data_IF_245897162120
#
_entry.id   IF_245897162120
#
_cell.length_a   1.000
_cell.length_b   1.000
_cell.length_c   1.000
_cell.angle_alpha   90.00
_cell.angle_beta   90.00
_cell.angle_gamma   90.00
#
_symmetry.space_group_name_H-M   'P 1'
#
loop_
_entity.id
_entity.type
_entity.pdbx_description
1 polymer ?
#
# COMPACT_ATOMS: atom_id res chain seq x y z
N UNK A 1 14.91 -0.09 -30.74
CA UNK A 1 14.02 0.46 -29.62
C UNK A 1 13.88 -0.93 -28.47
N UNK A 2 14.87 0.05 -26.99
CA UNK A 2 14.51 -0.78 -25.85
C UNK A 2 13.23 -0.82 -25.81
N UNK A 3 12.63 -2.33 -25.11
CA UNK A 3 10.90 -2.02 -24.55
C UNK A 3 11.00 -0.94 -23.56
N UNK A 4 10.14 0.19 -23.66
CA UNK A 4 9.86 1.00 -22.58
C UNK A 4 9.36 0.39 -21.64
N UNK A 5 8.33 -0.39 -21.78
CA UNK A 5 7.78 -1.19 -20.51
C UNK A 5 8.58 -2.06 -20.06
N UNK A 6 9.70 -2.50 -20.28
CA UNK A 6 10.51 -3.49 -19.52
C UNK A 6 10.98 -3.24 -17.79
N UNK A 7 11.01 -1.73 -17.85
CA UNK A 7 11.01 -1.13 -16.31
C UNK A 7 9.18 -1.01 -15.80
N UNK A 8 8.20 -1.03 -16.07
CA UNK A 8 7.03 -0.86 -15.69
C UNK A 8 5.93 -1.98 -14.62
N UNK A 9 5.25 -1.62 -13.98
CA UNK A 9 4.04 -2.52 -13.89
C UNK A 9 2.36 -1.58 -14.14
N UNK A 10 1.64 -2.83 -14.65
CA UNK A 10 0.20 -2.60 -14.83
C UNK A 10 -0.06 -2.34 -13.63
N UNK A 11 -0.85 -1.27 -13.69
CA UNK A 11 -1.57 -0.99 -12.63
C UNK A 11 -2.85 -0.31 -12.92
N UNK A 12 -3.47 -0.07 -11.95
CA UNK A 12 -4.78 1.25 -12.11
C UNK A 12 -4.52 2.22 -10.83
N UNK A 13 -5.17 2.87 -11.22
CA UNK A 13 -4.92 4.93 -10.54
C UNK A 13 -6.26 6.00 -10.49
N UNK A 14 -6.76 6.14 -9.37
CA UNK A 14 -8.05 6.67 -9.21
C UNK A 14 -7.42 8.19 -9.42
N UNK A 15 -7.18 8.51 -10.34
CA UNK A 15 -6.90 9.99 -10.51
C UNK A 15 -7.71 11.19 -10.44
N UNK A 16 -9.07 10.83 -10.20
CA UNK A 16 -10.29 11.76 -10.20
C UNK A 16 -10.25 12.31 -8.69
N UNK A 17 -10.03 11.36 -7.83
CA UNK A 17 -9.60 12.12 -6.60
C UNK A 17 -8.35 12.86 -5.92
N UNK A 18 -6.91 12.67 -7.26
CA UNK A 18 -5.98 13.46 -6.65
C UNK A 18 -6.00 14.53 -6.82
N UNK A 19 -5.16 15.49 -6.51
CA UNK A 19 -4.88 17.17 -6.38
C UNK A 19 -4.57 17.03 -7.99
N UNK A 20 -4.82 18.20 -8.56
CA UNK A 20 -4.62 18.54 -10.00
C UNK A 20 -2.78 18.45 -10.14
N UNK A 21 -2.54 18.76 -9.29
CA UNK A 21 -0.71 19.27 -9.88
C UNK A 21 -0.22 17.93 -9.42
N UNK A 22 -0.67 17.21 -8.21
CA UNK A 22 -0.13 15.50 -8.57
C UNK A 22 -0.59 15.05 -9.32
N UNK A 23 -2.03 14.86 -9.95
CA UNK A 23 -2.66 13.94 -10.82
C UNK A 23 -1.46 14.36 -12.41
N UNK A 24 -1.53 15.08 -12.64
CA UNK A 24 -0.24 15.55 -13.39
C UNK A 24 0.75 14.86 -14.14
N UNK A 25 1.33 15.60 -13.01
CA UNK A 25 2.56 14.97 -12.38
C UNK A 25 3.07 13.24 -12.61
N UNK A 26 2.18 12.63 -12.15
CA UNK A 26 1.61 11.36 -11.85
C UNK A 26 1.69 10.62 -12.91
N UNK A 27 1.00 11.01 -13.98
CA UNK A 27 0.73 10.60 -15.17
C UNK A 27 1.81 10.78 -16.01
N UNK A 28 2.38 12.13 -16.28
CA UNK A 28 3.53 12.23 -17.13
C UNK A 28 4.76 11.79 -16.49
N UNK A 29 4.86 12.18 -15.19
CA UNK A 29 6.46 11.15 -14.71
C UNK A 29 6.34 10.09 -14.04
N UNK A 30 5.60 9.58 -13.44
CA UNK A 30 5.36 8.05 -12.49
C UNK A 30 4.56 7.36 -13.53
N UNK A 31 4.16 7.46 -14.36
CA UNK A 31 3.59 6.74 -15.61
C UNK A 31 4.32 6.30 -16.86
N UNK A 32 4.24 5.52 -17.47
CA UNK A 32 4.34 5.39 -19.25
C UNK A 32 3.15 5.61 -19.68
N UNK A 33 2.72 6.06 -21.29
CA UNK A 33 2.28 6.23 -22.09
C UNK A 33 2.77 6.01 -23.16
N UNK A 34 1.96 5.59 -24.40
CA UNK A 34 2.22 5.46 -25.88
C UNK A 34 0.93 5.82 -26.63
N UNK A 35 1.28 6.85 -26.99
CA UNK A 35 2.10 8.04 -27.00
C UNK A 35 2.96 8.49 -25.50
N UNK A 36 3.91 9.22 -24.97
CA UNK A 36 3.67 9.83 -23.85
C UNK A 36 2.78 10.81 -23.64
N UNK A 37 1.86 10.98 -22.61
CA UNK A 37 1.19 12.31 -22.43
C UNK A 37 1.78 13.64 -21.92
N UNK A 38 1.37 14.28 -23.02
CA UNK A 38 1.57 15.75 -22.73
C UNK A 38 0.85 16.41 -21.38
N UNK A 39 1.40 17.52 -20.85
CA UNK A 39 0.87 18.27 -19.82
C UNK A 39 -0.77 18.54 -19.44
N UNK A 40 -1.26 18.97 -20.77
CA UNK A 40 -2.81 19.51 -21.43
C UNK A 40 -3.43 18.07 -21.80
N UNK A 41 -2.78 17.44 -22.45
CA UNK A 41 -3.78 15.93 -22.49
C UNK A 41 -3.86 14.72 -20.99
N UNK A 42 -2.57 15.20 -19.87
CA UNK A 42 -2.84 14.39 -18.57
C UNK A 42 -3.80 15.22 -17.99
N UNK A 43 -4.33 16.94 -17.89
CA UNK A 43 -5.03 17.69 -17.50
C UNK A 43 -6.28 16.88 -18.17
N UNK A 44 -6.44 17.25 -18.82
CA UNK A 44 -7.76 17.14 -19.76
C UNK A 44 -8.35 15.49 -19.43
N UNK A 45 -7.38 14.55 -19.10
CA UNK A 45 -7.95 13.55 -18.37
C UNK A 45 -8.36 13.45 -16.95
N UNK A 46 -7.44 14.20 -16.30
CA UNK A 46 -7.81 14.25 -15.00
C UNK A 46 -9.13 14.84 -14.93
N UNK A 47 -9.51 15.49 -15.76
CA UNK A 47 -10.66 17.10 -15.41
C UNK A 47 -11.77 16.25 -15.69
N UNK A 48 -11.45 14.73 -16.23
CA UNK A 48 -12.63 13.98 -17.18
C UNK A 48 -13.02 13.09 -15.71
N UNK A 49 -11.89 12.00 -15.43
CA UNK A 49 -11.94 11.61 -14.01
C UNK A 49 -12.50 12.32 -12.67
N UNK A 50 -11.98 13.83 -12.90
CA UNK A 50 -12.94 14.48 -11.69
C UNK A 50 -14.27 14.94 -11.75
N UNK A 51 -14.69 14.99 -12.71
CA UNK A 51 -16.07 15.06 -13.40
C UNK A 51 -16.86 13.87 -12.67
N UNK A 52 -16.37 12.84 -13.11
CA UNK A 52 -17.07 11.32 -12.89
C UNK A 52 -16.99 11.46 -11.73
N UNK A 53 -16.35 11.70 -10.46
CA UNK A 53 -15.76 11.43 -9.31
C UNK A 53 -17.00 12.64 -8.40
N UNK A 54 -16.65 13.58 -8.89
CA UNK A 54 -17.92 14.52 -8.35
C UNK A 54 -19.02 14.71 -8.84
N UNK A 55 -19.43 13.68 -9.82
CA UNK A 55 -20.85 13.56 -10.15
C UNK A 55 -21.49 12.34 -9.03
N UNK A 56 -20.43 11.37 -8.37
CA UNK A 56 -21.09 10.75 -7.79
C UNK A 56 -22.02 11.17 -6.39
N UNK A 57 -22.73 10.42 -5.81
CA UNK A 57 -23.94 11.26 -4.71
C UNK A 57 -22.34 10.95 -3.54
N UNK A 58 -22.52 12.09 -2.18
CA UNK A 58 -22.26 12.04 -1.25
C UNK A 58 -22.18 10.77 -0.28
N UNK A 59 -20.92 10.60 0.28
CA UNK A 59 -20.57 9.20 0.65
C UNK A 59 -19.88 9.39 2.15
N UNK A 60 -20.96 9.10 3.04
CA UNK A 60 -20.30 9.16 4.14
C UNK A 60 -18.97 8.29 4.83
N UNK A 61 -18.50 7.01 4.08
CA UNK A 61 -17.82 6.24 4.56
C UNK A 61 -17.54 5.81 5.63
N UNK A 62 -19.10 4.92 6.06
CA UNK A 62 -19.65 4.22 6.96
C UNK A 62 -18.67 3.20 6.80
N UNK A 63 -18.15 3.43 8.78
CA UNK A 63 -17.48 2.15 9.28
C UNK A 63 -18.49 0.66 8.42
N UNK A 64 -17.31 -0.21 8.08
CA UNK A 64 -17.95 -1.43 7.54
C UNK A 64 -18.75 -2.16 8.60
N UNK A 65 -19.63 -2.90 8.12
CA UNK A 65 -20.28 -3.88 9.32
C UNK A 65 -19.17 -4.87 9.16
N UNK A 66 -19.41 -5.41 10.95
CA UNK A 66 -18.23 -6.30 11.44
C UNK A 66 -19.09 -7.73 11.30
N UNK A 67 -18.32 -8.80 10.57
CA UNK A 67 -19.00 -10.00 10.81
C UNK A 67 -18.34 -10.44 11.81
N UNK A 68 -19.15 -11.71 12.28
CA UNK A 68 -18.79 -12.85 13.43
C UNK A 68 -17.44 -13.73 12.54
N UNK A 69 -16.55 -13.58 12.98
CA UNK A 69 -15.45 -15.28 12.81
C UNK A 69 -15.98 -16.25 13.36
N UNK A 70 -15.96 -17.17 12.03
CA UNK A 70 -15.89 -18.55 12.15
C UNK A 70 -14.64 -19.31 13.44
N UNK A 71 -14.61 -20.65 13.83
CA UNK A 71 -14.21 -21.03 14.11
C UNK A 71 -12.50 -21.12 13.68
N UNK A 72 -12.40 -21.41 12.76
CA UNK A 72 -11.13 -21.16 11.71
C UNK A 72 -10.48 -19.91 11.86
N UNK A 73 -11.61 -19.10 11.75
CA UNK A 73 -10.77 -17.23 11.42
C UNK A 73 -10.12 -16.48 12.97
N UNK A 74 -11.20 -17.56 14.15
CA UNK A 74 -10.19 -17.18 15.46
C UNK A 74 -9.31 -17.98 16.25
N UNK A 75 -9.28 -19.34 15.02
CA UNK A 75 -7.93 -19.55 15.54
C UNK A 75 -6.61 -18.96 14.62
N UNK A 76 -6.94 -18.63 13.71
CA UNK A 76 -5.93 -17.84 12.75
C UNK A 76 -5.38 -16.55 13.34
N UNK A 77 -6.97 -15.73 14.09
CA UNK A 77 -6.54 -14.73 14.89
C UNK A 77 -5.95 -14.87 16.06
N UNK A 78 -6.10 -15.59 16.73
CA UNK A 78 -5.15 -15.95 17.89
C UNK A 78 -3.55 -15.73 17.78
N UNK A 79 -3.36 -17.18 16.57
CA UNK A 79 -2.00 -17.04 15.82
C UNK A 79 -1.64 -16.16 15.58
N UNK A 80 -1.85 -15.26 15.18
CA UNK A 80 -1.79 -14.09 14.24
C UNK A 80 -1.38 -12.71 15.79
N UNK A 81 -2.30 -13.22 16.67
CA UNK A 81 -1.81 -11.96 17.52
C UNK A 81 -1.02 -12.50 18.71
N UNK A 82 -0.43 -14.27 18.75
CA UNK A 82 0.74 -14.38 19.20
C UNK A 82 1.86 -14.15 18.32
N UNK A 83 2.22 -13.99 17.17
CA UNK A 83 3.19 -13.79 16.55
C UNK A 83 3.48 -12.59 17.27
N UNK A 84 2.41 -11.27 16.66
CA UNK A 84 2.62 -9.89 17.08
C UNK A 84 2.92 -9.94 18.37
N UNK A 85 2.86 -10.39 19.12
CA UNK A 85 3.17 -10.28 21.14
C UNK A 85 4.55 -10.40 20.70
N UNK A 86 4.89 -11.75 20.35
CA UNK A 86 6.52 -12.39 20.03
C UNK A 86 7.47 -11.38 19.46
N UNK A 87 6.83 -10.65 17.72
CA UNK A 87 7.37 -9.23 17.93
C UNK A 87 7.68 -8.48 18.51
N UNK A 88 6.84 -7.96 19.72
CA UNK A 88 7.03 -6.81 20.34
C UNK A 88 6.37 -5.57 19.81
N UNK A 89 5.44 -6.07 18.89
CA UNK A 89 3.80 -5.33 18.61
C UNK A 89 3.41 -4.32 19.15
N UNK A 90 2.35 -3.47 19.54
CA UNK A 90 1.26 -3.04 20.18
C UNK A 90 0.17 -4.18 19.76
N UNK A 91 -0.73 -4.89 20.83
CA UNK A 91 -1.60 -5.32 20.76
C UNK A 91 -2.52 -4.63 19.58
N UNK A 92 -3.32 -5.35 18.70
CA UNK A 92 -3.95 -4.93 17.39
C UNK A 92 -5.43 -5.84 17.83
N UNK A 93 -6.72 -5.46 17.55
CA UNK A 93 -8.00 -5.63 17.37
C UNK A 93 -8.08 -6.28 15.41
N UNK A 94 -8.58 -7.50 15.96
CA UNK A 94 -8.73 -7.90 14.81
C UNK A 94 -10.29 -8.00 13.83
N UNK A 95 -10.62 -7.47 12.84
CA UNK A 95 -12.22 -7.68 12.80
C UNK A 95 -12.44 -8.45 10.90
N UNK A 96 -13.40 -8.69 10.89
CA UNK A 96 -13.69 -9.17 9.91
C UNK A 96 -14.72 -7.91 9.15
N UNK A 97 -14.67 -7.31 7.88
CA UNK A 97 -15.26 -6.47 7.24
C UNK A 97 -15.13 -6.53 5.71
N UNK A 98 -16.16 -6.22 5.21
CA UNK A 98 -16.37 -5.94 3.91
C UNK A 98 -15.32 -4.93 3.08
N UNK A 99 -14.33 -5.43 2.39
CA UNK A 99 -13.08 -4.78 2.32
C UNK A 99 -13.76 -2.63 0.89
N UNK A 100 -15.11 -3.92 0.48
CA UNK A 100 -15.69 -2.38 -0.71
C UNK A 100 -15.67 -1.44 0.28
N UNK A 101 -16.03 -1.27 1.19
CA UNK A 101 -16.68 0.43 1.67
C UNK A 101 -15.85 1.02 2.37
N UNK A 102 -14.01 0.43 2.62
CA UNK A 102 -12.82 1.50 3.03
C UNK A 102 -12.47 2.24 2.33
N UNK A 103 -12.59 3.41 2.75
CA UNK A 103 -12.08 4.60 2.49
C UNK A 103 -10.57 3.86 1.70
N UNK A 104 -10.34 4.61 0.55
CA UNK A 104 -8.89 4.66 -0.12
C UNK A 104 -8.10 6.11 0.31
N UNK A 105 -6.81 5.43 1.07
CA UNK A 105 -5.83 6.58 0.97
C UNK A 105 -4.87 6.64 0.04
N UNK A 106 -4.87 5.55 -0.91
CA UNK A 106 -3.68 5.06 -1.65
C UNK A 106 -4.32 5.06 -2.95
N UNK A 107 -4.10 6.19 -3.81
CA UNK A 107 -4.02 6.55 -5.13
C UNK A 107 -4.39 5.60 -6.55
N UNK A 108 -3.61 4.15 -6.10
CA UNK A 108 -3.36 3.33 -7.33
C UNK A 108 -2.54 2.24 -6.71
N UNK A 109 -2.86 1.37 -7.54
CA UNK A 109 -2.51 -0.34 -7.39
C UNK A 109 -1.76 -1.26 -8.44
N UNK A 110 -0.72 -1.23 -7.96
CA UNK A 110 -0.07 -2.65 -9.19
C UNK A 110 -0.88 -3.81 -9.30
N UNK A 111 -1.49 -3.93 -10.36
CA UNK A 111 -2.36 -4.69 -10.61
C UNK A 111 -1.22 -6.23 -10.87
N UNK A 112 -0.16 -6.19 -11.40
CA UNK A 112 0.41 -7.45 -11.40
C UNK A 112 1.35 -7.70 -9.65
N UNK A 113 1.28 -7.18 -8.93
CA UNK A 113 1.40 -7.24 -7.78
C UNK A 113 0.49 -8.29 -7.21
N UNK A 114 -0.66 -7.66 -7.65
CA UNK A 114 -1.75 -8.34 -6.97
C UNK A 114 -2.14 -9.68 -8.21
N UNK A 115 -1.62 -9.74 -9.15
CA UNK A 115 -2.25 -11.05 -9.78
C UNK A 115 -0.70 -11.80 -9.26
N UNK A 116 0.30 -11.40 -8.66
CA UNK A 116 1.08 -12.48 -8.21
C UNK A 116 0.89 -13.04 -6.50
N UNK A 117 0.23 -12.27 -6.24
CA UNK A 117 -0.60 -12.88 -4.69
C UNK A 117 -1.59 -14.05 -5.03
N UNK A 118 -2.81 -13.35 -5.71
CA UNK A 118 -3.54 -14.33 -6.27
C UNK A 118 -3.52 -15.37 -6.55
N UNK A 119 -2.44 -15.50 -7.64
CA UNK A 119 -1.58 -16.69 -8.25
C UNK A 119 -1.26 -17.73 -6.58
N UNK A 120 -0.81 -17.23 -5.98
CA UNK A 120 -0.85 -18.34 -4.58
C UNK A 120 -1.58 -18.40 -3.82
N UNK A 121 -2.67 -18.19 -4.00
CA UNK A 121 -3.82 -18.19 -2.83
C UNK A 121 -4.52 -19.32 -3.56
N UNK A 122 -4.49 -20.47 -3.12
CA UNK A 122 -6.16 -21.44 -3.92
C UNK A 122 -7.32 -21.81 -2.35
N UNK A 123 -6.83 -21.49 -1.46
CA UNK A 123 -7.74 -21.64 -0.43
C UNK A 123 -7.92 -20.50 0.96
N UNK A 124 -9.27 -20.36 1.59
CA UNK A 124 -9.41 -19.28 2.62
C UNK A 124 -8.12 -19.44 3.34
N UNK A 125 -7.45 -20.38 4.16
CA UNK A 125 -6.44 -20.21 4.80
C UNK A 125 -5.18 -19.52 4.45
N UNK A 126 -4.76 -19.80 2.93
CA UNK A 126 -4.16 -18.99 2.31
C UNK A 126 -4.08 -17.66 2.50
N UNK A 127 -5.61 -16.86 2.05
CA UNK A 127 -5.99 -16.11 1.83
C UNK A 127 -5.68 -15.34 3.13
N UNK A 128 -6.31 -15.87 4.40
CA UNK A 128 -5.92 -15.40 5.79
C UNK A 128 -4.64 -15.32 6.24
N UNK A 129 -3.08 -16.14 5.62
CA UNK A 129 -2.36 -15.96 6.15
C UNK A 129 -1.76 -14.69 5.03
N UNK A 130 -2.08 -14.34 3.84
CA UNK A 130 -1.63 -13.03 2.76
C UNK A 130 -2.26 -12.18 3.92
N UNK A 131 -3.06 -12.29 4.30
CA UNK A 131 -3.62 -11.01 4.99
C UNK A 131 -3.05 -10.55 6.46
N UNK A 132 -3.32 -11.44 7.23
CA UNK A 132 -2.70 -11.65 8.83
C UNK A 132 -1.86 -12.68 8.69
N UNK A 133 -0.36 -12.22 8.41
CA UNK A 133 0.65 -13.60 8.96
C UNK A 133 1.21 -13.52 9.94
N UNK A 134 1.01 -15.03 10.42
CA UNK A 134 1.36 -15.76 11.37
C UNK A 134 3.02 -15.93 11.99
N UNK A 135 3.44 -15.80 10.88
CA UNK A 135 5.18 -16.00 10.89
C UNK A 135 6.21 -14.70 10.27
N UNK A 136 7.13 -14.69 10.13
CA UNK A 136 8.19 -13.50 9.72
C UNK A 136 8.41 -13.98 8.42
N UNK A 137 7.74 -15.11 7.15
CA UNK A 137 7.90 -15.23 6.39
C UNK A 137 7.79 -13.90 5.59
N UNK A 138 8.53 -13.32 5.19
CA UNK A 138 8.34 -12.38 3.72
C UNK A 138 8.71 -12.50 2.81
N UNK A 139 8.47 -13.63 1.68
CA UNK A 139 8.87 -13.87 0.43
C UNK A 139 8.77 -12.64 -0.20
N UNK A 140 8.49 -11.68 -0.60
CA UNK A 140 8.74 -10.52 -1.37
C UNK A 140 9.84 -9.27 -1.28
N UNK A 141 10.87 -9.97 -0.12
CA UNK A 141 12.08 -9.34 0.03
C UNK A 141 13.50 -9.83 -0.11
N UNK A 142 13.99 -9.50 -1.14
CA UNK A 142 15.11 -9.67 -2.28
C UNK A 142 16.36 -9.10 -1.48
N UNK A 143 16.66 -8.91 -0.38
CA UNK A 143 18.15 -8.11 -0.15
C UNK A 143 19.79 -8.90 -0.93
N UNK A 144 19.88 -8.44 -1.69
CA UNK A 144 21.36 -8.28 -2.26
C UNK A 144 22.29 -7.78 -1.65
N UNK A 145 23.18 -8.59 -1.00
CA UNK A 145 24.21 -7.99 -0.78
C UNK A 145 25.74 -8.06 -1.45
N UNK A 146 26.24 -6.82 -2.07
CA UNK A 146 27.56 -7.13 -2.82
C UNK A 146 29.16 -6.32 -1.97
N UNK A 147 29.80 -7.14 -1.77
CA UNK A 147 31.14 -6.94 -1.45
C UNK A 147 32.06 -6.74 -2.77
N UNK A 148 32.15 -5.10 -2.63
CA UNK A 148 33.33 -5.31 -3.73
C UNK A 148 34.13 -4.34 -2.60
N UNK A 149 35.55 -4.64 -3.05
CA UNK A 149 36.65 -4.33 -2.09
C UNK A 149 36.13 -3.87 -0.76
N UNK A 150 36.36 -2.65 -0.23
CA UNK A 150 36.11 -2.31 1.42
C UNK A 150 34.60 -1.68 1.53
N UNK A 151 33.90 -1.55 0.09
CA UNK A 151 32.91 -0.94 0.12
C UNK A 151 31.26 -2.08 0.44
N UNK A 152 30.68 -1.72 1.16
CA UNK A 152 29.42 -2.96 0.52
C UNK A 152 28.57 -2.21 0.34
N UNK A 153 28.08 -2.48 -1.11
CA UNK A 153 26.74 -2.07 -1.63
C UNK A 153 25.96 -3.02 -1.42
N UNK A 154 24.73 -2.65 -0.74
CA UNK A 154 23.49 -3.05 -0.43
C UNK A 154 22.46 -2.73 -1.61
N UNK A 155 22.10 -3.49 -2.76
CA UNK A 155 21.13 -3.55 -3.09
C UNK A 155 19.70 -3.72 -2.84
N UNK A 156 18.63 -3.25 -2.43
CA UNK A 156 17.35 -3.81 -2.20
C UNK A 156 16.49 -3.87 -3.33
N UNK A 157 16.27 -4.07 -3.77
CA UNK A 157 15.30 -4.48 -5.23
C UNK A 157 13.70 -4.54 -4.29
N UNK A 158 13.19 -3.39 -4.17
CA UNK A 158 12.10 -3.28 -3.44
C UNK A 158 10.89 -3.16 -4.60
N UNK A 159 9.89 -4.51 -4.67
CA UNK A 159 8.93 -4.05 -5.57
C UNK A 159 8.02 -3.48 -5.61
N UNK A 160 8.17 -2.65 -4.08
CA UNK A 160 6.92 -2.08 -3.54
C UNK A 160 8.01 -1.08 -2.75
N UNK A 161 6.84 0.48 -2.56
CA UNK A 161 7.81 1.38 -2.00
C UNK A 161 7.40 1.47 -0.64
N UNK A 162 7.18 0.56 0.36
CA UNK A 162 6.48 0.47 1.78
C UNK A 162 7.73 -0.31 2.39
N UNK A 163 9.06 -0.18 2.06
CA UNK A 163 10.45 -0.32 3.18
C UNK A 163 10.30 1.04 4.03
N UNK A 164 10.03 1.32 4.97
CA UNK A 164 10.91 2.16 5.89
C UNK A 164 12.33 1.79 6.71
N UNK A 165 13.63 2.23 6.15
CA UNK A 165 14.32 1.80 7.25
C UNK A 165 14.29 2.87 8.33
N UNK A 166 14.35 2.30 9.40
CA UNK A 166 14.33 2.55 10.78
C UNK A 166 15.41 2.04 11.62
N UNK A 167 15.83 3.57 12.55
CA UNK A 167 17.23 3.28 13.32
C UNK A 167 16.32 2.18 14.43
N UNK A 168 17.18 0.99 14.54
CA UNK A 168 16.40 0.02 16.19
C UNK A 168 17.23 0.52 17.20
N UNK A 169 16.01 1.10 18.16
CA UNK A 169 16.49 1.44 19.55
C UNK A 169 17.82 0.80 20.31
N UNK A 170 18.06 -0.34 19.62
CA UNK A 170 19.73 -0.69 20.01
C UNK A 170 20.59 -0.85 19.34
N UNK A 171 20.81 0.47 18.22
CA UNK A 171 22.01 0.88 17.67
C UNK A 171 22.39 0.15 16.48
N UNK A 172 21.06 -0.50 16.14
CA UNK A 172 21.59 -1.16 14.42
C UNK A 172 20.93 -0.73 13.49
N UNK A 173 21.19 -0.55 12.19
CA UNK A 173 20.41 0.03 10.98
C UNK A 173 19.80 -1.62 10.63
N UNK A 174 18.42 -1.65 10.13
CA UNK A 174 17.59 -2.64 9.32
C UNK A 174 16.60 -2.86 8.91
N UNK A 175 15.94 -3.08 8.16
CA UNK A 175 14.51 -3.57 7.95
C UNK A 175 13.92 -3.12 9.36
N UNK A 176 12.93 -2.20 9.35
CA UNK A 176 11.98 -2.54 10.77
C UNK A 176 11.14 -3.61 10.31
N UNK A 177 10.88 -4.89 10.69
CA UNK A 177 10.22 -5.74 10.08
C UNK A 177 8.74 -5.70 10.59
N UNK A 178 8.02 -4.16 10.04
CA UNK A 178 7.31 -4.22 9.92
C UNK A 178 5.94 -5.48 9.36
N UNK A 179 5.24 -5.40 10.59
CA UNK A 179 3.95 -6.49 9.94
C UNK A 179 2.96 -6.09 9.28
N UNK A 180 3.36 -7.18 8.24
CA UNK A 180 3.15 -7.39 6.76
C UNK A 180 1.75 -7.49 6.66
N UNK A 181 0.83 -6.94 7.47
CA UNK A 181 -0.44 -7.36 7.48
C UNK A 181 -1.08 -6.19 6.96
N UNK A 182 -2.70 -7.14 6.67
CA UNK A 182 -3.72 -5.71 6.04
C UNK A 182 -4.11 -4.94 7.54
N UNK A 183 -3.83 -3.22 7.28
CA UNK A 183 -4.11 -2.81 7.84
C UNK A 183 -5.80 -1.83 7.92
N UNK A 184 -6.33 -1.45 8.79
CA UNK A 184 -7.42 -0.29 8.66
C UNK A 184 -6.91 0.40 9.77
N UNK A 185 -7.62 1.86 9.48
CA UNK A 185 -7.47 3.33 10.71
C UNK A 185 -8.90 3.97 10.51
N UNK A 186 -9.20 3.54 12.52
CA UNK A 186 -10.30 4.26 12.12
C UNK A 186 -10.34 5.71 12.21
N UNK A 187 -11.09 6.94 11.47
CA UNK A 187 -11.38 8.21 12.01
C UNK A 187 -12.63 8.10 11.86
N UNK A 188 -12.85 8.70 13.28
CA UNK A 188 -14.81 8.66 13.74
C UNK A 188 -15.49 7.47 13.24
N UNK A 189 -16.39 7.57 12.43
CA UNK A 189 -17.16 7.15 11.42
C UNK A 189 -16.79 6.16 10.25
N UNK A 190 -15.16 6.64 10.14
CA UNK A 190 -14.89 6.17 8.67
C UNK A 190 -13.65 4.86 8.81
N UNK A 191 -13.20 3.89 8.47
CA UNK A 191 -12.16 3.03 8.14
C UNK A 191 -11.73 3.25 6.84
N UNK A 192 -10.66 3.81 7.23
CA UNK A 192 -9.17 3.84 5.91
C UNK A 192 -8.59 2.73 5.93
N UNK A 193 -8.30 2.05 4.89
CA UNK A 193 -7.18 1.11 4.37
C UNK A 193 -6.34 1.87 4.07
N UNK A 194 -4.96 1.05 5.69
CA UNK A 194 -3.72 1.44 5.44
C UNK A 194 -3.22 1.27 5.05
N UNK A 195 -2.37 0.02 4.74
CA UNK A 195 -1.59 -1.01 3.79
C UNK A 195 -2.34 -2.31 3.64
N UNK A 196 -1.76 -2.95 2.45
CA UNK A 196 -2.70 -3.97 2.42
C UNK A 196 -2.76 -3.96 1.02
N UNK A 197 -3.05 -3.13 0.16
CA UNK A 197 -4.24 -2.51 -1.20
C UNK A 197 -4.18 -3.39 -2.41
N UNK A 198 -2.65 -4.07 -2.44
CA UNK A 198 -2.22 -5.44 -3.27
C UNK A 198 -3.31 -6.93 -3.37
N UNK A 199 -2.57 -6.89 -1.78
CA UNK A 199 -3.22 -8.38 -1.51
C UNK A 199 -4.95 -8.41 -0.87
N UNK A 200 -5.73 -6.98 -0.54
CA UNK A 200 -6.78 -7.17 -0.83
C UNK A 200 -7.54 -7.27 -2.02
N UNK A 201 -6.76 -5.99 -2.78
CA UNK A 201 -7.07 -6.36 -4.17
C UNK A 201 -7.15 -7.36 -4.85
N UNK A 202 -6.28 -8.11 -4.95
CA UNK A 202 -5.79 -9.59 -5.18
C UNK A 202 -7.26 -10.87 -4.78
N UNK A 203 -7.72 -10.15 -3.46
CA UNK A 203 -8.34 -11.29 -2.81
C UNK A 203 -10.14 -10.99 -3.36
N UNK A 204 -10.38 -9.79 -3.59
CA UNK A 204 -11.75 -9.54 -3.99
C UNK A 204 -11.86 -9.66 -5.68
N UNK A 205 -10.73 -9.58 -6.65
CA UNK A 205 -11.04 -10.19 -7.82
C UNK A 205 -11.02 -11.59 -7.96
N UNK A 206 -10.52 -12.39 -7.23
CA UNK A 206 -9.99 -13.95 -6.20
C UNK A 206 -11.98 -13.95 -6.19
N UNK A 207 -12.46 -13.39 -5.12
CA UNK A 207 -13.92 -13.45 -4.68
C UNK A 207 -14.91 -13.27 -5.61
N UNK A 208 -15.04 -11.97 -6.41
CA UNK A 208 -16.27 -11.66 -7.61
C UNK A 208 -16.67 -12.69 -8.25
N UNK A 209 -16.07 -13.32 -8.92
CA UNK A 209 -16.76 -14.02 -9.83
C UNK A 209 -16.71 -15.38 -9.40
N UNK A 210 -16.85 -15.58 -8.06
CA UNK A 210 -17.31 -16.66 -7.40
C UNK A 210 -17.94 -17.21 -6.08
N UNK A 211 -18.95 -15.92 -5.99
CA UNK A 211 -19.97 -15.54 -5.19
C UNK A 211 -19.11 -15.41 -3.79
N UNK A 212 -18.09 -16.03 -3.15
CA UNK A 212 -17.73 -16.55 -2.45
C UNK A 212 -17.32 -15.55 -1.58
N UNK A 213 -17.44 -14.68 -0.60
CA UNK A 213 -17.54 -14.26 0.43
C UNK A 213 -16.38 -13.00 0.54
N UNK A 214 -16.99 -12.12 0.06
CA UNK A 214 -16.38 -10.50 -0.51
C UNK A 214 -15.44 -9.98 1.19
N UNK A 215 -15.65 -10.62 2.22
CA UNK A 215 -15.06 -10.52 3.73
C UNK A 215 -13.57 -10.82 3.89
N UNK A 216 -12.90 -9.91 4.68
CA UNK A 216 -11.70 -9.77 4.67
C UNK A 216 -11.18 -10.22 6.09
N UNK A 217 -10.44 -10.63 6.74
CA UNK A 217 -9.46 -10.07 7.74
C UNK A 217 -8.68 -8.72 7.87
N UNK A 218 -8.76 -8.13 8.71
CA UNK A 218 -8.09 -6.75 8.49
C UNK A 218 -7.39 -6.16 10.15
N UNK A 219 -6.29 -6.43 10.28
CA UNK A 219 -5.67 -5.69 11.87
C UNK A 219 -6.13 -4.56 12.00
N UNK A 220 -6.93 -4.32 12.72
CA UNK A 220 -7.54 -2.00 13.39
C UNK A 220 -6.28 -1.61 14.26
N UNK A 221 -5.33 -0.62 13.86
CA UNK A 221 -4.20 0.09 14.32
C UNK A 221 -4.74 0.25 15.42
N UNK A 222 -4.67 0.41 17.04
CA UNK A 222 -4.72 0.85 17.85
C UNK A 222 -4.42 2.53 18.46
N UNK A 223 -3.64 3.20 17.34
CA UNK A 223 -3.45 4.67 17.63
C UNK A 223 -3.49 4.67 15.95
N UNK A 224 -3.72 5.49 15.53
CA UNK A 224 -3.76 5.99 13.93
C UNK A 224 -2.67 7.07 13.59
N UNK A 225 -1.93 7.04 13.11
CA UNK A 225 -0.96 8.35 12.63
C UNK A 225 -1.96 8.63 11.51
N UNK A 226 -2.99 9.37 11.42
CA UNK A 226 -4.02 10.26 10.18
C UNK A 226 -2.78 10.22 8.78
N UNK A 227 -2.76 10.28 8.51
CA UNK A 227 -1.98 10.85 6.82
C UNK A 227 -2.32 12.25 7.54
N UNK A 228 -1.57 13.64 7.61
CA UNK A 228 -1.33 14.53 7.74
C UNK A 228 -2.47 15.29 6.80
N UNK A 229 -3.29 16.29 7.41
CA UNK A 229 -4.19 16.98 6.44
C UNK A 229 -3.58 17.60 6.00
N UNK A 230 -3.93 17.98 4.72
CA UNK A 230 -3.68 19.15 3.71
C UNK A 230 -2.93 20.18 3.69
N UNK A 231 -2.72 20.58 5.23
CA UNK A 231 -2.26 22.13 5.52
C UNK A 231 -0.42 21.38 6.01
N UNK A 232 0.18 20.17 6.27
CA UNK A 232 1.18 20.12 7.22
C UNK A 232 1.93 19.25 6.06
N UNK A 233 2.15 19.67 4.79
CA UNK A 233 2.89 19.08 3.75
C UNK A 233 3.95 19.89 3.15
N UNK A 234 4.48 19.99 4.29
CA UNK A 234 6.17 21.15 4.18
C UNK A 234 7.47 20.26 4.19
N UNK A 235 6.79 18.90 4.82
CA UNK A 235 8.33 17.53 5.30
C UNK A 235 8.46 17.12 4.45
N UNK A 236 9.52 17.33 3.30
CA UNK A 236 9.56 16.46 2.34
C UNK A 236 10.11 14.97 3.60
N UNK A 237 9.42 14.23 2.71
CA UNK A 237 9.77 12.62 2.44
C UNK A 237 8.63 11.86 2.75
N UNK A 238 7.67 11.98 2.70
CA UNK A 238 6.27 10.80 2.11
C UNK A 238 4.70 11.64 1.69
N UNK A 239 5.19 12.04 0.39
CA UNK A 239 4.27 13.09 -0.31
C UNK A 239 2.80 12.03 -1.02
N UNK A 240 3.01 10.74 -0.40
CA UNK A 240 1.87 9.89 -1.19
C UNK A 240 0.74 10.38 -0.25
N UNK A 241 0.70 10.68 1.05
CA UNK A 241 -0.64 10.83 1.80
C UNK A 241 -1.21 11.77 1.76
N UNK A 242 -0.83 12.78 0.90
CA UNK A 242 -1.46 14.37 1.30
C UNK A 242 -2.03 14.41 0.23
N UNK A 243 -2.54 13.49 -0.85
CA UNK A 243 -2.84 13.99 -2.53
C UNK A 243 -4.45 12.96 -2.15
N UNK A 244 -5.03 12.68 -1.93
CA UNK A 244 -6.15 12.32 -1.48
C UNK A 244 -6.84 12.91 -0.44
N UNK A 245 -8.43 13.69 -1.11
CA UNK A 245 -9.22 14.18 0.01
C UNK A 245 -10.40 12.96 0.44
N UNK A 246 -9.56 12.08 2.03
CA UNK A 246 -9.98 11.12 2.42
C UNK A 246 -11.33 11.39 3.07
N UNK A 247 -11.15 13.12 3.87
CA UNK A 247 -12.22 13.30 4.59
C UNK A 247 -13.54 14.27 4.13
N UNK A 248 -13.16 14.45 2.86
CA UNK A 248 -14.61 15.06 2.22
C UNK A 248 -16.02 14.45 2.22
N UNK A 249 -16.60 14.74 1.39
CA UNK A 249 -18.05 14.35 1.20
C UNK A 249 -18.20 13.45 0.29
N UNK A 250 -17.33 13.02 -0.63
CA UNK A 250 -17.04 11.91 -1.54
C UNK A 250 -15.36 11.11 -1.76
N UNK A 251 -15.20 10.97 -0.32
CA UNK A 251 -13.92 9.97 -0.60
C UNK A 251 -14.10 8.92 -1.59
N UNK A 252 -12.80 8.80 -1.95
CA UNK A 252 -12.57 7.47 -3.08
C UNK A 252 -12.82 6.23 -1.91
N UNK A 253 -13.35 5.38 -2.41
CA UNK A 253 -13.54 3.98 -1.87
C UNK A 253 -12.62 2.69 -2.16
N UNK A 254 -12.40 1.69 -1.75
CA UNK A 254 -11.87 0.68 -2.10
C UNK A 254 -12.64 0.07 -3.42
N UNK A 255 -14.07 0.18 -3.64
CA UNK A 255 -14.73 -0.16 -4.61
C UNK A 255 -14.05 0.67 -5.49
N UNK A 256 -13.92 1.66 -6.02
CA UNK A 256 -13.49 2.57 -7.01
C UNK A 256 -12.07 1.75 -7.89
N UNK A 257 -11.64 0.99 -7.07
CA UNK A 257 -10.77 0.30 -8.17
C UNK A 257 -11.51 -0.65 -8.66
N UNK A 258 -12.41 -1.09 -8.78
CA UNK A 258 -12.85 -2.44 -9.40
C UNK A 258 -14.33 -1.56 -10.17
N UNK A 259 -15.06 -0.25 -10.19
CA UNK A 259 -15.67 0.62 -10.80
C UNK A 259 -15.20 0.82 -12.53
N UNK A 260 -15.71 0.52 -13.32
CA UNK A 260 -15.58 0.59 -14.38
C UNK A 260 -15.70 2.54 -14.90
N UNK A 261 -14.86 3.07 -15.66
CA UNK A 261 -14.68 4.64 -15.23
C UNK A 261 -14.68 5.10 -14.26
N UNK A 262 -14.21 4.41 -13.20
CA UNK A 262 -13.54 5.89 -12.05
C UNK A 262 -12.14 5.28 -11.97
N UNK A 263 -11.20 4.16 -12.48
CA UNK A 263 -9.75 4.33 -12.82
C UNK A 263 -9.54 4.48 -14.22
N UNK A 264 -7.99 4.69 -14.20
CA UNK A 264 -7.12 4.96 -15.48
C UNK A 264 -6.41 3.45 -15.41
N UNK A 265 -6.08 2.98 -16.13
CA UNK A 265 -5.21 1.67 -16.10
C UNK A 265 -4.10 2.72 -16.71
N UNK A 266 -2.67 2.39 -15.95
CA UNK A 266 -1.42 2.81 -16.38
C UNK A 266 -0.68 2.08 -16.48
N UNK A 267 0.82 1.77 -17.06
CA UNK A 267 2.18 1.64 -16.61
C UNK A 267 3.17 2.36 -15.94
N UNK A 268 3.34 2.02 -14.71
CA UNK A 268 3.99 2.31 -13.97
C UNK A 268 5.59 2.45 -13.32
N UNK A 269 6.45 3.24 -13.23
CA UNK A 269 7.51 3.15 -13.61
C UNK A 269 7.86 2.04 -12.29
N UNK A 270 9.18 1.35 -12.42
CA UNK A 270 9.39 0.76 -11.24
C UNK A 270 10.55 1.55 -10.53
N UNK A 271 10.70 1.76 -9.74
CA UNK A 271 11.41 2.80 -8.46
C UNK A 271 12.29 1.68 -8.12
N UNK A 272 13.77 2.04 -8.09
CA UNK A 272 14.98 0.93 -7.82
C UNK A 272 15.21 2.00 -7.10
N UNK A 273 15.46 1.98 -5.49
CA UNK A 273 16.17 2.30 -4.72
C UNK A 273 17.84 1.37 -4.69
N UNK A 274 18.58 2.34 -4.69
CA UNK A 274 20.21 2.19 -4.27
C UNK A 274 20.52 2.65 -2.84
N UNK A 275 20.70 2.00 -1.97
CA UNK A 275 21.34 2.41 -0.84
C UNK A 275 22.55 1.75 -0.74
N UNK A 276 23.40 2.93 -0.64
CA UNK A 276 25.04 2.80 -0.39
C UNK A 276 25.69 3.19 0.80
N UNK A 277 26.17 2.08 1.45
CA UNK A 277 26.72 2.17 2.81
C UNK A 277 28.32 2.11 2.59
N UNK A 278 28.65 3.08 3.42
CA UNK A 278 30.18 3.47 3.13
C UNK A 278 30.63 3.78 4.65
N UNK A 279 31.37 2.26 4.87
CA UNK A 279 32.45 2.02 6.65
C UNK A 279 33.23 2.69 5.42
N UNK A 280 33.47 3.48 6.67
CA UNK A 280 35.09 4.45 7.46
C UNK A 280 35.32 3.72 8.48
N UNK A 281 36.98 3.51 8.40
CA UNK A 281 37.76 3.73 9.77
C UNK A 281 37.86 4.99 9.92
N UNK A 282 37.46 5.76 11.76
CA UNK A 282 37.10 6.73 12.27
C UNK A 282 38.38 6.46 13.14
N UNK A 283 39.54 6.84 13.28
CA UNK A 283 39.84 6.73 14.38
C UNK A 283 39.57 7.45 15.66
N UNK A 284 39.16 6.68 16.64
CA UNK A 284 38.91 7.44 17.81
C UNK A 284 39.95 8.15 18.03
N UNK A 285 40.15 9.47 18.31
CA UNK A 285 41.13 9.76 19.04
C UNK A 285 40.77 9.99 20.40
N UNK A 286 41.56 8.81 20.81
CA UNK A 286 41.58 8.89 22.81
C UNK A 286 42.08 10.29 23.12
N UNK A 287 40.99 10.93 23.13
CA UNK A 287 41.67 12.44 23.66
C UNK A 287 40.48 12.38 24.90
N UNK A 288 41.38 13.45 25.72
CA UNK A 288 41.15 13.75 27.34
C UNK A 288 40.14 13.76 28.09
#
# INVERSE_FOLDING_TARGET
MADQFANTYKGIALIGWMERDYAIRFLTEECIFDPPLTEEAAESLWRDYRGRAAALPAREGRAPYRMPLNTAEQEHVQHFLQYLASAGAPPMEVIKIDPMQLVAAQSHIATEHSEAYGSRCSSEAQWMELTLPTSAKNPDVTVRFTRRNLDTEIEIDLPHAEFIFGVHPHGGFGPREFLNCVTVLRSGNRMLLGKGYHRLYARMLNSLPRGQGRFALVALEPNPVLPPSHQDSGAAGNRQGATFDVFGNRPALFADFFTEGMFVKVNLRKKRYQLRVISRWVALNDGQ
#
